data_IF_352432852568
#
_entry.id   IF_352432852568
#
_cell.length_a   1.000
_cell.length_b   1.000
_cell.length_c   1.000
_cell.angle_alpha   90.00
_cell.angle_beta   90.00
_cell.angle_gamma   90.00
#
_symmetry.space_group_name_H-M   'P 1'
#
loop_
_entity.id
_entity.type
_entity.pdbx_description
1 polymer ?
#
# COMPACT_ATOMS: atom_id res chain seq x y z
N UNK A 1 -15.36 19.80 10.69
CA UNK A 1 -15.04 19.76 9.32
C UNK A 1 -14.69 18.58 9.14
N UNK A 2 -15.28 17.85 8.13
CA UNK A 2 -15.30 16.66 7.33
C UNK A 2 -13.65 15.99 8.03
N UNK A 3 -13.06 14.94 8.54
CA UNK A 3 -12.06 14.00 8.93
C UNK A 3 -11.51 13.87 7.51
N UNK A 4 -10.26 14.36 7.13
CA UNK A 4 -9.60 14.08 6.28
C UNK A 4 -9.33 12.18 5.96
N UNK A 5 -9.29 11.72 5.02
CA UNK A 5 -9.50 10.49 4.60
C UNK A 5 -7.99 9.65 5.04
N UNK A 6 -7.32 8.72 5.22
CA UNK A 6 -6.44 8.00 6.30
C UNK A 6 -5.22 8.21 4.57
N UNK A 7 -5.84 7.74 3.65
CA UNK A 7 -5.06 7.52 2.22
C UNK A 7 -4.73 8.97 1.96
N UNK A 8 -5.62 10.19 2.10
CA UNK A 8 -5.03 10.96 1.63
C UNK A 8 -4.11 11.56 2.42
N UNK A 9 -3.78 11.61 3.49
CA UNK A 9 -3.00 11.91 4.50
C UNK A 9 -1.56 11.42 3.88
N UNK A 10 -1.67 10.63 3.85
CA UNK A 10 -0.36 8.97 2.92
C UNK A 10 -0.34 8.96 2.01
N UNK A 11 -0.75 9.77 0.94
CA UNK A 11 -0.26 10.11 -0.69
C UNK A 11 0.49 11.44 -0.20
N UNK A 12 0.34 12.50 0.30
CA UNK A 12 0.92 13.70 0.40
C UNK A 12 1.99 13.54 1.69
N UNK A 13 2.31 12.95 1.44
CA UNK A 13 3.71 12.06 3.27
C UNK A 13 4.31 11.76 1.81
N UNK A 14 4.17 11.02 1.02
CA UNK A 14 5.12 10.27 -0.18
C UNK A 14 5.52 11.01 -0.85
N UNK A 15 6.62 11.51 -1.35
CA UNK A 15 6.95 12.37 -2.01
C UNK A 15 6.62 11.43 -3.61
N UNK A 16 7.03 12.47 -4.67
CA UNK A 16 6.94 11.94 -5.51
C UNK A 16 8.47 11.34 -6.55
N UNK A 17 8.59 9.72 -6.41
CA UNK A 17 9.61 9.37 -7.58
C UNK A 17 8.91 8.85 -8.27
N UNK A 18 9.28 8.78 -9.46
CA UNK A 18 8.21 7.96 -10.23
C UNK A 18 9.15 7.65 -11.11
N UNK A 19 9.34 6.46 -10.64
CA UNK A 19 10.55 5.28 -11.66
C UNK A 19 9.52 4.51 -12.40
N UNK A 20 9.89 3.98 -13.33
CA UNK A 20 8.73 2.73 -14.02
C UNK A 20 8.96 1.65 -13.61
N UNK A 21 10.06 1.33 -12.19
CA UNK A 21 10.33 -0.15 -11.96
C UNK A 21 9.30 -0.81 -10.93
N UNK A 22 9.62 -1.82 -11.05
CA UNK A 22 8.43 -3.02 -10.15
C UNK A 22 8.89 -3.52 -8.62
N UNK A 23 8.29 -3.05 -8.12
CA UNK A 23 8.37 -3.59 -6.48
C UNK A 23 7.05 -4.27 -6.13
N UNK A 24 7.31 -5.49 -4.83
CA UNK A 24 6.78 -6.82 -4.39
C UNK A 24 6.85 -5.95 -3.09
N UNK A 25 5.34 -5.84 -3.00
CA UNK A 25 5.06 -5.25 -1.03
C UNK A 25 4.36 -6.34 -0.80
N UNK A 26 4.64 -7.29 0.29
CA UNK A 26 4.42 -8.63 0.91
C UNK A 26 4.31 -7.54 2.58
N UNK A 27 2.88 -7.53 3.25
CA UNK A 27 2.53 -7.67 4.02
C UNK A 27 1.57 -8.84 5.30
N UNK A 28 1.74 -8.34 6.29
CA UNK A 28 1.85 -9.49 7.80
C UNK A 28 0.79 -8.72 8.51
N UNK A 29 -0.05 -9.08 8.85
CA UNK A 29 -1.42 -8.74 9.64
C UNK A 29 -1.36 -9.44 11.08
N UNK A 30 -0.69 -9.02 12.09
CA UNK A 30 -0.74 -10.18 13.28
C UNK A 30 -0.94 -9.66 14.29
N UNK A 31 -2.24 -8.73 14.46
CA UNK A 31 -2.68 -8.13 14.97
C UNK A 31 -4.31 -8.84 15.33
N UNK A 32 -4.93 -9.80 16.00
CA UNK A 32 -6.77 -9.91 15.56
C UNK A 32 -6.51 -11.38 15.10
N UNK A 33 -5.19 -12.15 15.25
CA UNK A 33 -5.18 -13.13 14.66
C UNK A 33 -5.14 -13.91 12.95
N UNK A 34 -4.41 -12.69 12.80
CA UNK A 34 -4.25 -12.65 11.34
C UNK A 34 -5.47 -12.01 10.44
N UNK A 35 -6.09 -11.65 11.23
CA UNK A 35 -7.05 -10.61 10.40
C UNK A 35 -7.02 -9.24 9.65
N UNK A 36 -6.74 -9.15 8.74
CA UNK A 36 -6.79 -8.06 8.14
C UNK A 36 -7.88 -7.11 7.94
N UNK A 37 -7.77 -5.43 8.37
CA UNK A 37 -8.58 -5.33 8.78
C UNK A 37 -9.67 -4.44 7.16
N UNK A 38 -10.92 -4.28 7.65
CA UNK A 38 -11.74 -4.45 6.26
C UNK A 38 -11.20 -2.49 5.78
N UNK A 39 -10.89 -2.16 6.42
CA UNK A 39 -10.88 -0.61 6.46
C UNK A 39 -10.00 -0.27 5.46
N UNK A 40 -8.32 -1.10 5.57
CA UNK A 40 -7.77 -1.48 4.99
C UNK A 40 -7.65 -1.86 3.35
N UNK A 41 -8.56 -3.10 2.79
CA UNK A 41 -8.69 -3.00 1.95
C UNK A 41 -9.62 -1.86 1.06
N UNK A 42 -10.39 -1.15 1.78
CA UNK A 42 -11.54 -0.16 1.60
C UNK A 42 -11.00 1.44 0.87
N UNK A 43 -9.47 1.70 1.33
CA UNK A 43 -8.31 2.76 1.27
C UNK A 43 -7.53 2.05 0.24
N UNK A 44 -7.06 0.65 0.19
CA UNK A 44 -6.25 0.43 -1.24
C UNK A 44 -7.18 0.45 -2.32
N UNK A 45 -8.69 0.13 -2.48
CA UNK A 45 -9.43 0.17 -3.70
C UNK A 45 -9.40 1.46 -3.60
N UNK A 46 -9.51 2.23 -2.97
CA UNK A 46 -9.75 3.65 -3.18
C UNK A 46 -8.33 4.56 -3.50
N UNK A 47 -6.71 3.74 -3.24
CA UNK A 47 -6.19 4.39 -3.97
C UNK A 47 -5.35 3.92 -4.98
N UNK A 48 -6.19 2.77 -5.48
CA UNK A 48 -5.99 1.66 -7.15
C UNK A 48 -7.11 2.26 -7.68
N UNK A 49 -8.01 2.91 -7.96
CA UNK A 49 -9.40 3.71 -8.71
C UNK A 49 -9.20 4.62 -8.68
N UNK A 50 -7.50 5.54 -7.96
CA UNK A 50 -7.08 7.08 -8.55
C UNK A 50 -6.29 6.56 -9.43
N UNK A 51 -5.25 5.31 -9.66
CA UNK A 51 -5.13 5.14 -10.93
C UNK A 51 -3.50 4.52 -10.39
N UNK A 52 -3.44 4.08 -9.39
CA UNK A 52 -2.49 3.57 -9.15
C UNK A 52 -2.10 1.87 -9.59
N UNK A 53 -0.64 1.99 -10.62
CA UNK A 53 -0.60 1.05 -11.26
C UNK A 53 -0.71 -0.72 -9.78
N UNK A 54 -1.33 -0.97 -9.81
CA UNK A 54 -1.14 -1.80 -9.01
C UNK A 54 -1.31 -3.36 -9.38
N UNK A 55 -1.19 -4.82 -9.17
CA UNK A 55 -1.61 -6.23 -8.90
C UNK A 55 -1.93 -6.53 -8.15
N UNK A 56 -2.63 -6.90 -7.82
CA UNK A 56 -2.70 -8.46 -6.45
C UNK A 56 -2.19 -9.52 -6.98
N UNK A 57 -1.18 -10.00 -6.45
CA UNK A 57 -0.35 -11.17 -6.63
C UNK A 57 -0.91 -12.35 -5.87
N UNK A 58 -0.82 -11.57 -4.38
CA UNK A 58 -1.89 -12.68 -3.60
C UNK A 58 -2.73 -11.95 -2.17
N UNK A 59 -3.61 -12.32 -1.32
CA UNK A 59 -4.08 -11.87 -0.44
C UNK A 59 -3.21 -10.66 0.25
N UNK A 60 -1.85 -11.18 0.61
CA UNK A 60 -1.12 -10.31 1.11
C UNK A 60 0.30 -9.87 0.48
N UNK A 61 0.13 -10.34 -0.74
CA UNK A 61 1.18 -9.66 -1.88
C UNK A 61 0.86 -8.35 -2.93
N UNK A 62 1.43 -7.41 -3.31
CA UNK A 62 0.86 -6.63 -4.35
C UNK A 62 2.17 -6.18 -4.79
N UNK A 63 2.13 -6.53 -6.51
CA UNK A 63 2.92 -5.97 -7.45
C UNK A 63 2.73 -4.79 -7.72
N UNK A 64 3.26 -3.63 -7.40
CA UNK A 64 3.55 -2.29 -8.01
C UNK A 64 4.26 -1.37 -8.95
N UNK A 65 3.36 -0.44 -9.57
CA UNK A 65 4.70 0.17 -10.82
C UNK A 65 4.83 1.25 -10.33
N UNK A 66 5.91 1.58 -9.97
CA UNK A 66 6.63 2.89 -9.33
C UNK A 66 6.57 2.89 -7.77
N UNK A 67 8.22 3.61 -7.17
CA UNK A 67 8.53 3.25 -5.83
C UNK A 67 7.53 3.83 -4.95
N UNK A 68 6.73 5.04 -5.66
CA UNK A 68 5.71 5.81 -4.87
C UNK A 68 4.59 5.12 -4.47
N UNK A 69 3.98 4.06 -5.30
CA UNK A 69 3.02 3.29 -5.30
C UNK A 69 3.36 2.12 -4.35
N UNK A 70 3.97 1.37 -4.11
CA UNK A 70 5.13 0.68 -3.18
C UNK A 70 4.87 1.45 -1.78
N UNK A 71 5.53 2.92 -1.37
CA UNK A 71 5.29 3.47 -0.68
C UNK A 71 4.37 4.07 0.25
N UNK A 72 3.15 4.28 -0.36
CA UNK A 72 1.78 4.46 -0.40
C UNK A 72 1.44 3.41 0.39
N UNK A 73 1.37 1.98 -0.38
CA UNK A 73 0.65 0.84 0.52
C UNK A 73 1.71 0.72 1.46
N UNK A 74 2.94 0.52 1.78
CA UNK A 74 3.73 0.47 2.73
C UNK A 74 3.28 1.16 4.07
N UNK A 75 3.19 2.25 4.25
CA UNK A 75 2.69 3.08 5.34
C UNK A 75 1.33 3.02 5.14
N UNK A 76 0.55 2.89 4.31
CA UNK A 76 -0.86 2.50 4.62
C UNK A 76 -1.31 0.89 5.38
N UNK A 77 -0.73 -0.20 5.03
CA UNK A 77 -0.77 -1.59 5.35
C UNK A 77 0.04 -1.07 7.46
N UNK A 78 1.25 -0.36 7.23
CA UNK A 78 1.45 -0.48 8.81
C UNK A 78 1.00 0.52 9.61
N UNK A 79 -0.12 1.60 9.27
CA UNK A 79 -1.09 2.42 9.55
C UNK A 79 -1.86 1.78 10.42
N UNK A 80 -3.05 0.28 9.65
CA UNK A 80 -3.24 -0.64 10.21
C UNK A 80 -2.61 -1.67 10.90
N UNK A 81 -1.77 -1.69 11.48
CA UNK A 81 -0.79 -2.60 12.15
C UNK A 81 -0.29 -3.69 11.26
N UNK A 82 0.05 -3.47 10.32
CA UNK A 82 1.30 -4.58 9.11
C UNK A 82 2.62 -4.44 9.36
N UNK A 83 2.83 -5.52 9.67
CA UNK A 83 4.21 -5.72 9.48
C UNK A 83 4.86 -5.87 7.89
N UNK A 84 5.60 -4.70 7.19
CA UNK A 84 5.52 -4.65 5.62
C UNK A 84 7.20 -5.18 5.15
N UNK A 85 7.17 -5.71 4.03
CA UNK A 85 8.52 -6.10 3.40
C UNK A 85 8.37 -5.13 2.11
N UNK A 86 9.26 -4.88 1.14
CA UNK A 86 9.13 -3.55 -0.09
C UNK A 86 10.27 -4.48 -0.67
N UNK A 87 9.63 -5.01 -1.78
CA UNK A 87 11.00 -5.38 -2.83
C UNK A 87 11.17 -4.86 -4.38
N UNK A 88 12.47 -4.28 -4.28
CA UNK A 88 12.53 -3.60 -6.07
C UNK A 88 12.85 -5.24 -6.59
N UNK A 89 12.48 -5.00 -7.83
CA UNK A 89 12.45 -5.89 -8.50
C UNK A 89 13.50 -6.05 -9.62
N UNK A 90 14.26 -6.57 -10.00
CA UNK A 90 15.15 -6.92 -11.16
C UNK A 90 15.27 -8.07 -11.70
N UNK A 91 15.59 -7.78 -12.92
CA UNK A 91 16.10 -9.05 -13.93
C UNK A 91 17.46 -9.77 -13.28
#
# INVERSE_FOLDING_TARGET
MPRKKVIDKIIREVKYTDEDDLYLVVYDFKVGGGRIPPRFYKNLDEFISRGARITRVQKSVLLCRGEQSARVIAKLAEYYGAEVHVFRIHE
#
